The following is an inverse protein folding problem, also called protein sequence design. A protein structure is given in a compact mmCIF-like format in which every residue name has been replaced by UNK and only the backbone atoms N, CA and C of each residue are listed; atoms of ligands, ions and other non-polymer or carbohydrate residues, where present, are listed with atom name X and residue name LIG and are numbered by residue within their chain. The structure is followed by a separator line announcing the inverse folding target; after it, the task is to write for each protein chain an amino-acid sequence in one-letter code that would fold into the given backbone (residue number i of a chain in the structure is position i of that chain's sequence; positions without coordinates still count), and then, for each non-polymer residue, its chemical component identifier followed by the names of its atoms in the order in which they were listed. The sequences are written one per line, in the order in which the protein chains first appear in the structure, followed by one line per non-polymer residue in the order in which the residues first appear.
data_IF_904029326388
#
_entry.id   IF_904029326388
#
_cell.length_a   1.000
_cell.length_b   1.000
_cell.length_c   1.000
_cell.angle_alpha   90.00
_cell.angle_beta   90.00
_cell.angle_gamma   90.00
#
_symmetry.space_group_name_H-M   'P 1'
#
loop_
_entity.id
_entity.type
_entity.pdbx_description
1 polymer ?
#
# COMPACT_ATOMS: atom_id res chain seq x y z
N UNK A 1 -12.69 -17.42 -4.55
CA UNK A 1 -11.32 -18.50 -3.63
C UNK A 1 -10.31 -17.83 -3.98
N UNK A 2 -9.74 -17.53 -5.66
CA UNK A 2 -8.65 -17.13 -5.89
C UNK A 2 -8.01 -15.67 -5.36
N UNK A 3 -9.25 -14.57 -4.61
CA UNK A 3 -8.83 -13.63 -4.59
C UNK A 3 -7.98 -13.66 -2.97
N UNK A 4 -8.38 -14.48 -2.29
CA UNK A 4 -8.13 -15.34 -1.36
C UNK A 4 -6.37 -15.44 -1.04
N UNK A 5 -6.38 -16.24 -2.05
CA UNK A 5 -4.91 -16.59 -2.47
C UNK A 5 -4.14 -15.65 -2.69
N UNK A 6 -4.53 -14.34 -3.79
CA UNK A 6 -4.00 -13.42 -4.04
C UNK A 6 -3.39 -12.50 -2.51
N UNK A 7 -4.52 -12.15 -2.16
CA UNK A 7 -4.49 -11.31 -0.71
C UNK A 7 -2.81 -11.95 0.09
N UNK A 8 -3.10 -13.45 0.68
CA UNK A 8 -2.27 -13.96 0.92
C UNK A 8 -1.02 -13.78 0.53
N UNK A 9 -1.05 -13.90 -0.42
CA UNK A 9 0.52 -13.93 -0.77
C UNK A 9 0.88 -12.63 -1.76
N UNK A 10 0.23 -11.30 -1.86
CA UNK A 10 0.52 -9.97 -1.14
C UNK A 10 0.84 -9.37 -0.03
N UNK A 11 0.33 -10.18 1.10
CA UNK A 11 0.76 -9.85 2.20
C UNK A 11 2.42 -10.50 3.05
N UNK A 12 2.33 -11.60 2.26
CA UNK A 12 3.59 -12.37 2.75
C UNK A 12 5.01 -11.63 1.79
N UNK A 13 4.16 -11.38 0.58
CA UNK A 13 5.36 -10.34 -0.32
C UNK A 13 5.36 -8.75 0.64
N UNK A 14 4.26 -7.89 1.42
CA UNK A 14 4.83 -6.72 1.86
C UNK A 14 5.40 -7.08 3.08
N UNK A 15 5.51 -7.87 3.34
CA UNK A 15 6.63 -8.22 4.91
C UNK A 15 7.47 -8.50 4.05
N UNK A 16 7.84 -9.18 3.38
CA UNK A 16 9.71 -9.45 2.86
C UNK A 16 9.72 -7.95 2.12
N UNK A 17 9.12 -7.15 1.84
CA UNK A 17 9.74 -6.11 0.94
C UNK A 17 9.79 -5.39 2.40
N UNK A 18 9.25 -5.06 3.26
CA UNK A 18 9.19 -3.97 4.65
C UNK A 18 10.67 -4.53 5.00
N UNK A 19 10.72 -5.96 5.23
CA UNK A 19 11.50 -6.16 6.06
C UNK A 19 13.27 -6.05 5.18
N UNK A 20 13.37 -6.38 4.15
CA UNK A 20 14.22 -5.77 3.15
C UNK A 20 14.47 -4.43 3.21
N UNK A 21 14.17 -2.92 3.76
CA UNK A 21 14.56 -1.87 3.57
C UNK A 21 13.98 -1.00 2.71
N UNK A 22 13.48 -1.58 1.46
CA UNK A 22 12.69 -1.10 0.71
C UNK A 22 11.52 0.20 1.30
N UNK A 23 11.39 0.92 0.78
CA UNK A 23 10.79 2.19 1.37
C UNK A 23 9.39 2.02 0.78
N UNK A 24 8.12 1.94 2.03
CA UNK A 24 6.98 1.70 2.41
C UNK A 24 6.39 2.08 1.27
N UNK A 25 6.26 3.34 0.66
CA UNK A 25 5.64 3.81 -0.53
C UNK A 25 5.71 2.73 -1.96
N UNK A 26 6.75 1.92 -2.08
CA UNK A 26 7.18 0.95 -3.54
C UNK A 26 6.53 0.16 -3.25
N UNK A 27 7.10 -0.40 -1.48
CA UNK A 27 6.30 -1.43 -1.13
C UNK A 27 4.82 -1.77 -1.69
N UNK A 28 4.13 -0.64 -1.25
CA UNK A 28 2.57 -0.84 -1.13
C UNK A 28 2.40 -0.77 -2.75
N UNK A 29 2.61 0.04 -3.90
CA UNK A 29 2.69 -0.06 -5.27
C UNK A 29 2.51 -1.28 -5.39
N UNK A 30 3.74 -2.42 -5.06
CA UNK A 30 3.82 -3.43 -6.13
C UNK A 30 3.12 -4.61 -4.98
N UNK A 31 2.47 -4.38 -4.02
CA UNK A 31 1.29 -5.19 -3.32
C UNK A 31 0.12 -5.12 -4.20
N UNK A 32 0.00 -3.67 -4.52
CA UNK A 32 -1.39 -3.35 -5.05
C UNK A 32 -1.50 -4.27 -6.50
N UNK A 33 -0.77 -4.12 -7.23
CA UNK A 33 0.01 -4.37 -8.59
C UNK A 33 0.16 -6.19 -8.11
N UNK A 34 0.37 -6.79 -6.80
CA UNK A 34 0.07 -8.25 -7.10
C UNK A 34 -1.17 -8.79 -6.39
N UNK A 35 -2.02 -8.11 -5.75
CA UNK A 35 -3.28 -7.79 -5.74
C UNK A 35 -4.03 -8.21 -6.61
N UNK A 36 -3.93 -7.28 -7.46
CA UNK A 36 -4.83 -6.76 -8.68
C UNK A 36 -4.91 -8.32 -9.69
N UNK A 37 -3.68 -8.35 -10.19
CA UNK A 37 -3.50 -9.53 -11.23
C UNK A 37 -3.48 -10.66 -10.59
N UNK A 38 -3.79 -10.89 -9.21
CA UNK A 38 -4.30 -12.21 -8.77
C UNK A 38 -5.72 -12.47 -8.31
N UNK A 39 -6.47 -11.18 -8.24
CA UNK A 39 -7.84 -10.51 -7.91
C UNK A 39 -8.83 -10.57 -9.15
N UNK A 40 -8.03 -10.44 -10.39
CA UNK A 40 -8.66 -10.09 -11.35
C UNK A 40 -9.54 -9.00 -11.86
N UNK A 41 -9.32 -7.85 -10.96
CA UNK A 41 -9.53 -6.72 -11.10
C UNK A 41 -9.06 -5.76 -11.36
N UNK A 42 -9.57 -4.95 -12.64
CA UNK A 42 -9.02 -3.82 -13.33
C UNK A 42 -7.67 -3.24 -13.07
N UNK A 43 -6.59 -3.13 -13.37
CA UNK A 43 -4.98 -2.81 -12.68
C UNK A 43 -5.49 -1.34 -12.61
N UNK A 44 -5.89 -0.61 -13.48
CA UNK A 44 -6.70 1.18 -13.65
C UNK A 44 -7.27 1.49 -12.17
N UNK A 45 -8.46 0.51 -11.86
CA UNK A 45 -9.30 0.02 -10.11
C UNK A 45 -8.29 0.02 -9.16
N UNK A 46 -7.73 -0.75 -8.99
CA UNK A 46 -6.76 -1.02 -8.07
C UNK A 46 -5.66 0.02 -7.99
N UNK A 47 -5.29 0.52 -9.33
CA UNK A 47 -4.06 1.58 -8.65
C UNK A 47 -4.98 2.95 -8.17
N UNK A 48 -6.02 3.24 -8.53
CA UNK A 48 -6.79 4.72 -8.52
C UNK A 48 -7.41 5.04 -7.46
N UNK A 49 -8.51 3.39 -7.08
CA UNK A 49 -9.31 3.95 -6.07
C UNK A 49 -8.16 2.50 -5.23
N UNK A 50 -8.32 1.43 -4.93
CA UNK A 50 -7.74 0.56 -3.80
C UNK A 50 -6.56 0.70 -3.15
N UNK A 51 -5.25 1.21 -4.36
CA UNK A 51 -4.40 1.96 -3.54
C UNK A 51 -4.38 3.27 -3.29
N UNK A 52 -4.73 3.96 -3.61
CA UNK A 52 -5.31 5.58 -3.43
C UNK A 52 -6.42 5.83 -2.02
N UNK A 53 -7.44 4.70 -1.96
CA UNK A 53 -7.96 4.76 -0.73
C UNK A 53 -7.27 4.45 0.39
N UNK A 54 -6.18 3.65 0.51
CA UNK A 54 -5.31 3.16 1.31
C UNK A 54 -3.91 4.20 1.80
N UNK A 55 -3.63 4.60 0.25
CA UNK A 55 -2.78 6.10 0.29
C UNK A 55 -3.01 6.75 1.19
N UNK A 56 -4.33 7.48 0.74
CA UNK A 56 -5.09 8.78 1.92
C UNK A 56 -5.27 8.42 2.87
N UNK A 57 -6.17 7.29 3.30
CA UNK A 57 -6.45 6.94 4.45
C UNK A 57 -5.15 6.85 5.40
N UNK A 58 -3.67 6.23 5.09
CA UNK A 58 -3.13 6.98 5.53
C UNK A 58 -2.63 7.98 5.64
N UNK A 59 -2.11 8.93 4.55
CA UNK A 59 -2.01 10.52 5.06
C UNK A 59 -2.56 10.87 5.81
N UNK A 60 -4.33 10.64 5.86
CA UNK A 60 -5.45 11.33 6.79
C UNK A 60 -4.78 11.07 8.01
N UNK A 61 -4.62 10.00 8.36
CA UNK A 61 -4.35 9.15 10.11
C UNK A 61 -3.45 9.44 10.37
N UNK A 62 -2.46 9.67 9.62
CA UNK A 62 -0.87 10.24 10.23
C UNK A 62 -0.96 11.95 10.09
N UNK A 63 -2.08 12.42 9.59
CA UNK A 63 -2.18 14.00 9.00
C UNK A 63 -1.57 15.10 9.96
N UNK A 64 -1.73 14.85 11.23
CA UNK A 64 -1.56 16.13 12.05
C UNK A 64 0.29 15.55 12.65
N UNK A 65 0.71 13.97 12.79
CA UNK A 65 2.21 14.00 12.78
C UNK A 65 3.13 14.16 12.01
N UNK A 66 2.45 14.39 10.41
CA UNK A 66 3.00 14.84 9.78
C UNK A 66 3.71 16.16 9.43
N UNK A 67 2.21 17.14 9.33
CA UNK A 67 2.30 17.99 10.07
C UNK A 67 2.98 18.98 11.21
N UNK A 68 2.50 18.25 12.44
CA UNK A 68 3.59 18.41 13.49
C UNK A 68 4.99 18.37 13.45
N UNK A 69 5.52 17.53 12.51
CA UNK A 69 6.95 16.65 12.35
C UNK A 69 7.41 18.58 11.34
N UNK A 70 6.86 18.22 10.50
CA UNK A 70 7.24 19.89 9.30
C UNK A 70 7.38 20.69 10.02
N UNK A 71 6.19 21.39 11.18
CA UNK A 71 6.38 22.46 12.23
C UNK A 71 7.81 22.63 13.21
N UNK A 72 7.93 20.99 13.80
CA UNK A 72 8.72 21.13 14.60
C UNK A 72 10.26 20.61 14.04
N UNK A 73 10.38 20.35 12.54
CA UNK A 73 11.70 20.58 11.91
C UNK A 73 12.29 21.68 11.71
N UNK A 74 12.50 22.68 12.69
CA UNK A 74 13.51 23.11 12.93
C UNK A 74 14.10 23.57 14.36
#
# INVERSE_FOLDING_TARGET
MLSMIGLILSLVLLIFLTMKGINIIISAVICSIVVAVFSGINLADAMTKDYMDGFTGYFASWFLIFMLGAILAR
#
